data_IF_007536454415
#
_entry.id   IF_007536454415
#
_cell.length_a   1.000
_cell.length_b   1.000
_cell.length_c   1.000
_cell.angle_alpha   90.00
_cell.angle_beta   90.00
_cell.angle_gamma   90.00
#
_symmetry.space_group_name_H-M   'P 1'
#
loop_
_entity.id
_entity.type
_entity.pdbx_description
1 polymer ?
#
# COMPACT_ATOMS: atom_id res chain seq x y z
N UNK A 1 -9.38 3.76 -3.82
CA UNK A 1 -10.13 4.05 -2.61
C UNK A 1 -10.11 6.37 -3.02
N UNK A 2 -11.12 6.68 -1.83
CA UNK A 2 -10.67 7.57 -1.14
C UNK A 2 -10.77 8.06 0.20
N UNK A 3 -10.49 9.12 0.87
CA UNK A 3 -10.22 9.15 1.87
C UNK A 3 -10.98 10.39 2.34
N UNK A 4 -11.42 10.75 3.83
CA UNK A 4 -12.27 11.99 3.75
C UNK A 4 -11.99 13.03 3.73
N UNK A 5 -10.58 13.90 3.33
CA UNK A 5 -10.61 14.50 2.78
C UNK A 5 -10.40 14.65 1.64
N UNK A 6 -10.97 13.50 0.56
CA UNK A 6 -11.42 14.04 -1.05
C UNK A 6 -9.80 13.24 -1.45
N UNK A 7 -8.94 12.96 -0.39
CA UNK A 7 -7.41 12.12 -1.39
C UNK A 7 -7.60 10.99 -1.82
N UNK A 8 -7.92 11.02 -3.08
CA UNK A 8 -7.05 9.36 -4.24
C UNK A 8 -6.03 8.28 -3.36
N UNK A 9 -6.73 7.35 -3.37
CA UNK A 9 -5.53 6.36 -2.80
C UNK A 9 -5.43 4.99 -3.51
N UNK A 10 -4.56 4.50 -3.57
CA UNK A 10 -4.27 3.64 -3.44
C UNK A 10 -4.12 2.07 -2.52
N UNK A 11 -5.21 0.92 -3.11
CA UNK A 11 -5.34 0.42 -1.93
C UNK A 11 -4.91 -1.18 -1.99
N UNK A 12 -4.09 -1.57 -1.40
CA UNK A 12 -3.41 -3.10 -1.36
C UNK A 12 -3.78 -3.71 -0.16
N UNK A 13 -4.42 -5.19 -1.05
CA UNK A 13 -5.13 -6.07 -0.15
C UNK A 13 -3.78 -6.94 0.01
N UNK A 14 -3.91 -7.32 1.55
CA UNK A 14 -2.96 -8.87 1.20
C UNK A 14 -3.88 -10.06 2.09
N UNK A 15 -3.63 -10.84 1.56
CA UNK A 15 -3.80 -12.43 2.69
C UNK A 15 -3.95 -12.19 3.71
N UNK A 16 -4.51 -12.28 4.69
CA UNK A 16 -4.25 -12.40 5.89
C UNK A 16 -4.73 -14.20 6.08
N UNK A 17 -4.88 -15.11 5.23
CA UNK A 17 -5.07 -16.80 5.51
C UNK A 17 -3.91 -17.02 4.80
N UNK A 18 -2.97 -16.74 4.95
CA UNK A 18 -1.18 -17.05 4.77
C UNK A 18 -0.05 -16.12 6.03
N UNK A 19 0.58 -17.32 6.18
CA UNK A 19 1.65 -16.49 6.92
C UNK A 19 2.63 -15.85 6.11
N UNK A 20 2.69 -16.12 4.76
CA UNK A 20 3.35 -14.93 3.94
C UNK A 20 2.73 -14.14 3.99
N UNK A 21 1.28 -13.82 3.81
CA UNK A 21 0.62 -12.72 3.49
C UNK A 21 0.66 -11.91 4.87
N UNK A 22 0.92 -12.31 6.02
CA UNK A 22 1.23 -10.82 7.27
C UNK A 22 2.50 -10.83 7.30
N UNK A 23 3.65 -12.30 6.47
CA UNK A 23 5.21 -11.63 6.39
C UNK A 23 5.10 -10.07 5.70
N UNK A 24 4.57 -10.38 4.68
CA UNK A 24 4.71 -9.61 3.60
C UNK A 24 3.97 -7.89 3.85
N UNK A 25 2.98 -8.09 4.44
CA UNK A 25 2.49 -6.91 5.56
C UNK A 25 3.39 -5.93 6.69
N UNK A 26 3.77 -7.15 7.44
CA UNK A 26 4.72 -6.38 8.21
C UNK A 26 6.31 -5.99 7.75
N UNK A 27 6.52 -6.92 6.68
CA UNK A 27 7.68 -6.16 6.03
C UNK A 27 7.61 -4.97 5.15
N UNK A 28 6.95 -4.77 4.56
CA UNK A 28 6.19 -3.70 3.75
C UNK A 28 5.84 -2.31 4.83
N UNK A 29 5.04 -2.48 5.54
CA UNK A 29 5.11 -1.22 6.49
C UNK A 29 6.47 -1.15 7.41
N UNK A 30 7.34 -2.10 7.85
CA UNK A 30 8.24 -1.44 8.58
C UNK A 30 9.43 -0.71 7.10
N UNK A 31 10.01 -1.34 5.91
CA UNK A 31 10.63 -0.76 5.37
C UNK A 31 9.99 0.97 4.78
N UNK A 32 8.31 0.95 4.35
CA UNK A 32 8.56 2.00 3.66
C UNK A 32 8.15 3.41 4.48
N UNK A 33 7.73 2.86 6.05
CA UNK A 33 7.35 3.65 7.44
C UNK A 33 8.68 4.44 7.81
N UNK A 34 9.83 3.49 7.16
CA UNK A 34 10.84 4.07 7.59
C UNK A 34 11.68 5.07 6.31
N UNK A 35 11.39 5.13 4.66
CA UNK A 35 12.10 5.80 3.76
C UNK A 35 11.10 6.86 3.62
N UNK A 36 11.11 8.16 3.70
CA UNK A 36 10.87 9.00 2.96
C UNK A 36 11.64 9.53 1.86
N UNK A 37 11.28 9.63 0.06
CA UNK A 37 11.99 9.64 -0.74
C UNK A 37 11.24 10.07 -1.94
N UNK A 38 11.54 10.96 -2.61
CA UNK A 38 10.57 11.55 -3.67
C UNK A 38 10.13 10.61 -4.58
N UNK A 39 11.50 9.71 -4.57
CA UNK A 39 11.30 8.29 -6.11
C UNK A 39 10.74 6.66 -5.28
N UNK A 40 10.21 7.40 -4.19
CA UNK A 40 9.34 5.97 -3.27
C UNK A 40 8.07 6.56 -3.56
N UNK A 41 7.15 5.45 -3.27
CA UNK A 41 5.61 5.91 -2.97
C UNK A 41 5.39 5.42 -2.20
N UNK A 42 4.89 6.82 -1.47
CA UNK A 42 4.31 7.16 -0.01
C UNK A 42 2.98 6.02 0.70
N UNK A 43 3.55 5.42 1.63
CA UNK A 43 2.42 4.96 2.41
C UNK A 43 1.87 6.10 3.46
N UNK A 44 0.92 5.88 3.12
CA UNK A 44 -0.58 6.95 4.32
C UNK A 44 -0.76 6.06 5.56
N UNK A 45 -0.76 4.93 5.54
CA UNK A 45 -1.10 3.62 7.07
C UNK A 45 -1.57 2.86 6.12
N UNK A 46 -2.43 1.93 7.54
CA UNK A 46 -2.47 0.85 7.02
C UNK A 46 -3.91 0.61 7.75
N UNK A 47 -5.02 -0.27 7.24
CA UNK A 47 -5.68 -0.86 8.17
C UNK A 47 -5.32 -2.54 8.70
N UNK A 48 -6.16 -2.94 9.60
CA UNK A 48 -6.16 -4.36 10.27
C UNK A 48 -7.07 -4.71 11.19
N UNK A 49 -8.06 -5.26 10.17
CA UNK A 49 -9.36 -5.82 10.78
C UNK A 49 -9.84 -6.69 10.74
N UNK A 50 -10.26 -7.52 11.80
CA UNK A 50 -10.41 -9.46 11.77
C UNK A 50 -9.19 -9.66 10.96
N UNK A 51 -9.89 -9.81 9.23
CA UNK A 51 -9.12 -11.06 7.99
C UNK A 51 -8.69 -10.28 7.52
N UNK A 52 -8.41 -8.59 7.26
CA UNK A 52 -8.38 -7.72 6.46
C UNK A 52 -6.89 -7.25 6.68
N UNK A 53 -5.38 -7.02 6.20
CA UNK A 53 -4.88 -6.70 5.70
C UNK A 53 -4.36 -5.33 4.65
N UNK A 54 -5.26 -3.90 4.88
CA UNK A 54 -5.15 -3.20 3.98
C UNK A 54 -3.56 -1.98 3.99
N UNK A 55 -3.00 -2.23 3.27
CA UNK A 55 -2.18 -0.97 2.68
C UNK A 55 -2.33 0.39 2.14
N UNK A 56 -2.79 1.36 2.54
CA UNK A 56 -3.05 2.81 2.02
C UNK A 56 -1.54 3.80 1.34
N UNK A 57 -1.53 3.52 0.01
CA UNK A 57 -0.62 4.48 -0.65
C UNK A 57 -1.02 5.57 -1.47
N UNK A 58 -0.02 6.66 -1.48
CA UNK A 58 -0.52 7.78 -2.48
C UNK A 58 -0.81 6.71 -3.89
N UNK A 59 -1.84 7.53 -4.63
CA UNK A 59 -1.99 7.03 -5.85
C UNK A 59 -1.22 7.72 -7.14
N UNK A 60 -0.79 6.84 -8.10
CA UNK A 60 0.32 7.17 -8.51
C UNK A 60 -1.26 7.19 -9.98
N UNK A 61 -1.57 8.54 -10.38
CA UNK A 61 -2.40 8.45 -11.48
C UNK A 61 -1.90 8.07 -12.81
N UNK A 62 -0.45 7.89 -13.20
CA UNK A 62 0.03 7.28 -14.18
C UNK A 62 0.49 5.69 -14.19
N UNK A 63 -0.31 5.03 -13.60
CA UNK A 63 0.40 3.39 -13.28
C UNK A 63 1.02 3.37 -13.25
N UNK A 64 1.73 1.65 -13.32
CA UNK A 64 3.09 1.13 -13.32
C UNK A 64 4.03 1.27 -14.44
N UNK A 65 4.97 1.49 -14.68
CA UNK A 65 5.92 1.47 -16.01
C UNK A 65 5.72 0.21 -16.60
N UNK A 66 5.41 -1.21 -15.97
CA UNK A 66 5.05 -2.24 -16.93
C UNK A 66 3.15 -2.08 -17.57
N UNK A 67 2.79 -1.75 -16.78
CA UNK A 67 1.74 -1.13 -18.07
C UNK A 67 1.82 -0.19 -19.34
N UNK A 68 2.64 0.51 -18.94
CA UNK A 68 3.71 1.93 -20.34
C UNK A 68 4.09 1.20 -21.12
N UNK A 69 4.61 0.01 -20.52
CA UNK A 69 5.54 -0.82 -21.69
C UNK A 69 4.87 -2.19 -22.64
N UNK A 70 3.98 -2.89 -21.77
CA UNK A 70 3.72 -4.17 -22.34
C UNK A 70 2.13 -3.99 -21.94
#
# INVERSE_FOLDING_TARGET
GQLSDGTIVAIKQLSSKSQQGNREFITEMGMISALQHPNLVKLHGCCIEGNELLLVYEYMENNSLAHALF
#
